data_IF_255154674982
#
_entry.id   IF_255154674982
#
_cell.length_a   1.000
_cell.length_b   1.000
_cell.length_c   1.000
_cell.angle_alpha   90.00
_cell.angle_beta   90.00
_cell.angle_gamma   90.00
#
_symmetry.space_group_name_H-M   'P 1'
#
loop_
_entity.id
_entity.type
_entity.pdbx_description
1 polymer ?
#
# COMPACT_ATOMS: atom_id res chain seq x y z
N UNK A 1 28.31 -36.44 -35.22
CA UNK A 1 27.19 -35.65 -35.66
C UNK A 1 26.07 -36.50 -35.00
N UNK A 2 26.25 -36.53 -33.78
CA UNK A 2 25.12 -36.91 -32.97
C UNK A 2 24.49 -36.28 -31.57
N UNK A 3 24.20 -34.71 -31.85
CA UNK A 3 23.97 -34.02 -30.28
C UNK A 3 23.22 -32.76 -30.66
N UNK A 4 22.11 -33.24 -31.24
CA UNK A 4 21.37 -31.89 -32.11
C UNK A 4 19.85 -32.44 -32.15
N UNK A 5 19.07 -33.26 -31.68
CA UNK A 5 18.36 -33.40 -31.68
C UNK A 5 17.23 -34.01 -30.56
N UNK A 6 18.24 -33.11 -28.85
CA UNK A 6 17.37 -33.68 -28.06
C UNK A 6 16.44 -32.28 -27.50
N UNK A 7 16.44 -31.13 -27.52
CA UNK A 7 16.27 -29.88 -26.78
C UNK A 7 15.00 -29.26 -28.07
N UNK A 8 13.98 -29.47 -28.65
CA UNK A 8 12.92 -29.47 -29.92
C UNK A 8 11.53 -30.16 -28.95
N UNK A 9 11.44 -31.25 -28.21
CA UNK A 9 10.64 -31.71 -27.86
C UNK A 9 10.05 -31.67 -26.64
N UNK A 10 10.70 -30.95 -25.80
CA UNK A 10 9.96 -30.32 -24.23
C UNK A 10 9.38 -29.05 -24.27
N UNK A 11 9.38 -28.11 -25.26
CA UNK A 11 8.51 -26.74 -25.63
C UNK A 11 7.03 -27.40 -25.95
N UNK A 12 6.82 -28.60 -26.61
CA UNK A 12 5.40 -29.02 -27.08
C UNK A 12 4.46 -29.64 -26.53
N UNK A 13 4.67 -29.92 -24.95
CA UNK A 13 3.66 -30.64 -23.96
C UNK A 13 3.13 -30.30 -22.82
N UNK A 14 3.53 -28.68 -22.73
CA UNK A 14 2.78 -27.71 -22.22
C UNK A 14 1.46 -27.12 -22.98
N UNK A 15 0.48 -27.58 -24.20
CA UNK A 15 -0.45 -26.47 -25.03
C UNK A 15 -1.76 -27.41 -24.11
N UNK A 16 -1.36 -28.86 -23.84
CA UNK A 16 -3.11 -29.56 -23.55
C UNK A 16 -3.78 -29.88 -22.46
N UNK A 17 -3.94 -28.85 -21.58
CA UNK A 17 -4.76 -28.91 -20.27
C UNK A 17 -5.55 -27.26 -20.16
N UNK A 18 -6.22 -27.10 -20.90
CA UNK A 18 -7.39 -26.08 -20.98
C UNK A 18 -8.72 -26.38 -21.02
N UNK A 19 -9.18 -28.11 -21.17
CA UNK A 19 -10.78 -28.26 -20.91
C UNK A 19 -10.82 -28.29 -19.99
N UNK A 20 -11.90 -27.27 -19.56
CA UNK A 20 -13.14 -26.71 -18.55
C UNK A 20 -13.55 -25.04 -18.41
N UNK A 21 -12.58 -24.16 -18.60
CA UNK A 21 -13.20 -22.81 -18.55
C UNK A 21 -13.73 -22.57 -19.79
N UNK A 22 -15.49 -22.00 -19.55
CA UNK A 22 -15.62 -20.88 -20.61
C UNK A 22 -15.29 -20.18 -21.29
N UNK A 23 -15.41 -19.76 -22.55
CA UNK A 23 -14.31 -19.34 -23.63
C UNK A 23 -14.00 -17.73 -23.03
N UNK A 24 -13.25 -17.36 -22.51
CA UNK A 24 -12.99 -16.22 -22.32
C UNK A 24 -12.85 -15.31 -23.37
N UNK A 25 -14.03 -14.17 -23.58
CA UNK A 25 -13.95 -13.62 -24.49
C UNK A 25 -13.23 -12.87 -24.61
N UNK A 26 -12.35 -12.85 -25.61
CA UNK A 26 -11.33 -11.54 -25.65
C UNK A 26 -12.04 -10.15 -25.78
N UNK A 27 -11.59 -9.50 -24.56
CA UNK A 27 -12.44 -8.78 -25.04
C UNK A 27 -11.05 -7.19 -25.61
N UNK A 28 -12.18 -6.41 -26.33
CA UNK A 28 -11.87 -5.38 -27.06
C UNK A 28 -11.20 -4.05 -26.51
N UNK A 29 -9.59 -3.94 -26.52
CA UNK A 29 -8.96 -3.06 -25.37
C UNK A 29 -10.32 -1.84 -25.51
N UNK A 30 -10.36 -1.35 -24.21
CA UNK A 30 -11.12 -0.46 -23.95
C UNK A 30 -11.94 0.25 -22.75
N UNK A 31 -12.08 -1.14 -22.27
CA UNK A 31 -13.28 -0.97 -20.49
C UNK A 31 -12.79 -0.28 -19.49
N UNK A 32 -12.79 0.39 -19.14
CA UNK A 32 -12.28 0.82 -17.52
C UNK A 32 -12.88 -0.23 -16.44
N UNK A 33 -11.69 -0.33 -15.41
CA UNK A 33 -11.98 -1.14 -14.47
C UNK A 33 -13.03 -0.71 -13.46
N UNK A 34 -13.96 -1.00 -12.77
CA UNK A 34 -14.76 0.04 -11.85
C UNK A 34 -14.50 -0.91 -10.48
N UNK A 35 -14.98 -0.22 -9.46
CA UNK A 35 -14.87 -0.38 -7.83
C UNK A 35 -13.69 1.01 -7.96
N UNK A 36 -13.85 0.74 -6.24
CA UNK A 36 -13.29 1.84 -5.34
C UNK A 36 -11.76 1.35 -4.87
N UNK A 37 -10.98 1.71 -4.36
CA UNK A 37 -9.75 1.34 -4.18
C UNK A 37 -9.50 0.16 -2.84
N UNK A 38 -9.17 -0.87 -2.54
CA UNK A 38 -9.55 -1.89 -1.73
C UNK A 38 -10.64 -2.51 -1.64
N UNK A 39 -11.67 -2.47 -2.68
CA UNK A 39 -12.84 -3.65 -3.19
C UNK A 39 -12.34 -4.40 -4.01
N UNK A 40 -12.66 -5.76 -3.11
CA UNK A 40 -12.39 -7.01 -3.70
C UNK A 40 -13.55 -7.47 -3.38
N UNK A 41 -13.80 -7.99 -4.67
CA UNK A 41 -15.33 -9.15 -4.92
C UNK A 41 -14.32 -10.30 -5.68
N UNK A 42 -14.75 -11.38 -4.31
CA UNK A 42 -14.71 -13.08 -4.13
C UNK A 42 -15.56 -13.75 -4.93
N UNK A 43 -15.57 -14.48 -5.74
CA UNK A 43 -16.14 -15.19 -6.79
C UNK A 43 -16.40 -16.61 -5.98
N UNK A 44 -17.50 -16.98 -4.95
CA UNK A 44 -17.19 -18.10 -4.64
C UNK A 44 -18.14 -18.88 -4.10
N UNK A 45 -18.62 -20.03 -4.11
CA UNK A 45 -19.85 -20.68 -4.07
C UNK A 45 -20.12 -20.80 -2.75
N UNK A 46 -21.32 -21.15 -2.53
CA UNK A 46 -22.00 -20.88 -1.08
C UNK A 46 -21.10 -21.87 -0.09
N UNK A 47 -21.32 -23.31 -0.44
CA UNK A 47 -20.97 -24.01 0.26
C UNK A 47 -18.76 -24.02 0.75
N UNK A 48 -18.24 -23.24 -0.40
CA UNK A 48 -16.91 -23.11 0.33
C UNK A 48 -16.65 -21.81 0.65
N UNK A 49 -17.82 -20.82 0.90
CA UNK A 49 -17.64 -19.71 1.52
C UNK A 49 -18.19 -19.72 3.24
N UNK A 50 -18.73 -20.66 3.45
CA UNK A 50 -19.21 -21.17 4.63
C UNK A 50 -18.24 -22.48 5.00
N UNK A 51 -17.58 -22.96 4.59
CA UNK A 51 -16.70 -24.20 5.33
C UNK A 51 -15.20 -23.22 5.54
N UNK A 52 -13.95 -23.88 6.13
CA UNK A 52 -12.62 -23.66 6.49
C UNK A 52 -12.24 -22.68 5.44
N UNK A 53 -12.08 -22.93 4.13
CA UNK A 53 -11.57 -21.91 3.23
C UNK A 53 -12.10 -20.37 2.93
N UNK A 54 -13.30 -20.27 3.23
CA UNK A 54 -14.14 -19.24 3.38
C UNK A 54 -13.72 -18.57 4.26
N UNK A 55 -13.77 -19.09 5.70
CA UNK A 55 -12.64 -18.68 7.29
C UNK A 55 -11.49 -18.24 6.86
N UNK A 56 -10.57 -18.99 6.29
CA UNK A 56 -9.26 -19.07 5.86
C UNK A 56 -9.50 -17.49 4.81
N UNK A 57 -9.97 -17.14 3.93
CA UNK A 57 -9.97 -15.91 3.08
C UNK A 57 -10.44 -14.87 3.54
N UNK A 58 -11.66 -15.04 4.22
CA UNK A 58 -11.96 -13.65 5.26
C UNK A 58 -10.71 -13.68 6.19
N UNK A 59 -10.28 -14.39 6.74
CA UNK A 59 -9.33 -14.34 8.01
C UNK A 59 -7.94 -13.12 7.52
N UNK A 60 -7.88 -14.10 5.53
CA UNK A 60 -6.69 -13.04 5.35
C UNK A 60 -7.10 -11.82 4.75
N UNK A 61 -8.24 -11.95 3.96
CA UNK A 61 -8.32 -10.67 3.01
C UNK A 61 -8.97 -9.69 4.16
N UNK A 62 -9.62 -9.78 5.24
CA UNK A 62 -10.09 -8.72 6.40
C UNK A 62 -9.59 -8.60 7.65
N UNK A 63 -7.77 -9.00 7.60
CA UNK A 63 -7.08 -9.04 8.53
C UNK A 63 -6.86 -7.53 9.03
N UNK A 64 -6.86 -6.47 9.87
CA UNK A 64 -6.69 -5.27 10.37
C UNK A 64 -5.64 -4.66 9.74
N UNK A 65 -5.59 -3.36 9.68
CA UNK A 65 -4.49 -2.80 9.33
C UNK A 65 -3.95 -2.19 10.16
N UNK A 66 -2.43 -2.78 10.16
CA UNK A 66 -1.89 -2.81 11.09
C UNK A 66 -1.35 -1.31 11.98
N UNK A 67 -1.52 -0.29 10.79
CA UNK A 67 -1.14 0.94 11.21
C UNK A 67 -2.22 2.11 11.69
N UNK A 68 -3.43 1.40 11.77
CA UNK A 68 -5.01 1.93 11.98
C UNK A 68 -5.26 1.79 13.86
N UNK A 69 -5.38 3.04 14.51
CA UNK A 69 -5.89 2.94 15.56
C UNK A 69 -7.55 1.99 16.01
N UNK A 70 -8.07 2.34 14.83
CA UNK A 70 -9.09 1.31 15.01
C UNK A 70 -9.38 0.21 13.84
N UNK A 71 -9.94 -1.16 13.89
CA UNK A 71 -10.16 -1.73 13.27
C UNK A 71 -10.98 -1.38 11.97
N UNK A 72 -9.96 -1.76 11.07
CA UNK A 72 -10.39 -1.45 9.01
C UNK A 72 -9.64 -2.54 8.40
N UNK A 73 -10.76 -3.43 7.70
CA UNK A 73 -10.11 -4.53 7.07
C UNK A 73 -9.01 -3.84 5.85
N UNK A 74 -7.85 -5.16 5.50
CA UNK A 74 -6.75 -4.94 4.51
C UNK A 74 -7.72 -4.74 3.24
N UNK A 75 -9.21 -5.38 2.78
CA UNK A 75 -9.92 -5.21 1.63
C UNK A 75 -11.19 -5.23 2.11
N UNK A 76 -12.28 -4.22 1.22
CA UNK A 76 -13.97 -4.45 1.32
C UNK A 76 -14.23 -5.68 0.58
N UNK A 77 -14.09 -6.99 1.52
CA UNK A 77 -14.69 -8.17 0.35
C UNK A 77 -16.44 -7.99 -0.03
N UNK A 78 -16.50 -7.94 -1.08
CA UNK A 78 -17.54 -8.33 -1.78
C UNK A 78 -17.74 -9.79 -2.26
N UNK A 79 -18.74 -10.93 -1.61
CA UNK A 79 -18.81 -11.96 -2.13
C UNK A 79 -19.99 -12.01 -3.22
N UNK A 80 -19.61 -12.85 -4.09
CA UNK A 80 -20.58 -12.96 -5.32
C UNK A 80 -20.50 -14.54 -5.56
N UNK A 81 -21.92 -15.02 -5.61
CA UNK A 81 -22.02 -16.41 -6.42
C UNK A 81 -21.51 -16.28 -7.89
N UNK A 82 -21.20 -17.85 -8.33
CA UNK A 82 -20.31 -17.95 -9.94
C UNK A 82 -22.00 -17.41 -10.59
N UNK A 83 -23.17 -17.71 -10.23
CA UNK A 83 -23.86 -17.57 -11.59
C UNK A 83 -24.35 -16.29 -11.65
N UNK A 84 -23.62 -15.16 -10.26
CA UNK A 84 -23.98 -13.94 -10.77
C UNK A 84 -22.95 -12.95 -11.19
N UNK A 85 -21.53 -13.99 -11.71
CA UNK A 85 -20.70 -12.75 -11.80
C UNK A 85 -20.41 -12.97 -13.37
N UNK A 86 -20.70 -12.08 -13.45
CA UNK A 86 -21.43 -11.39 -15.14
C UNK A 86 -20.90 -10.24 -15.22
N UNK A 87 -21.09 -9.23 -16.26
CA UNK A 87 -21.21 -7.77 -16.85
C UNK A 87 -20.50 -7.07 -15.70
N UNK A 88 -20.51 -5.97 -15.10
CA UNK A 88 -20.17 -5.22 -14.03
C UNK A 88 -19.21 -5.59 -13.44
N UNK A 89 -19.80 -6.63 -12.38
CA UNK A 89 -18.89 -7.48 -12.26
C UNK A 89 -17.24 -8.20 -12.23
N UNK A 90 -17.63 -8.35 -13.69
CA UNK A 90 -16.35 -8.84 -14.25
C UNK A 90 -15.28 -7.75 -14.38
N UNK A 91 -15.62 -6.87 -14.75
CA UNK A 91 -14.88 -5.39 -14.63
C UNK A 91 -13.96 -5.00 -13.63
N UNK A 92 -14.31 -5.35 -12.00
CA UNK A 92 -14.22 -4.66 -10.76
C UNK A 92 -12.60 -4.61 -10.72
N UNK A 93 -12.22 -3.93 -10.01
CA UNK A 93 -10.45 -3.59 -10.17
C UNK A 93 -9.73 -4.97 -9.84
N UNK A 94 -10.14 -5.57 -8.62
CA UNK A 94 -9.61 -6.63 -7.95
C UNK A 94 -10.78 -7.68 -7.73
N UNK A 95 -10.21 -9.13 -8.27
CA UNK A 95 -10.96 -9.93 -8.44
C UNK A 95 -10.48 -11.18 -8.19
N UNK A 96 -11.02 -12.15 -7.14
CA UNK A 96 -10.20 -13.35 -6.76
C UNK A 96 -11.68 -14.52 -6.85
N UNK A 97 -11.67 -15.13 -8.07
CA UNK A 97 -12.37 -16.32 -8.33
C UNK A 97 -11.76 -18.01 -7.57
N UNK A 98 -12.43 -18.35 -6.73
CA UNK A 98 -12.57 -19.72 -5.84
C UNK A 98 -13.10 -20.79 -6.82
N UNK A 99 -12.19 -21.80 -7.20
CA UNK A 99 -12.89 -22.77 -7.82
C UNK A 99 -12.16 -24.17 -7.13
N UNK A 100 -13.57 -24.93 -6.63
CA UNK A 100 -12.95 -26.07 -6.17
C UNK A 100 -13.84 -27.15 -6.52
N UNK A 101 -12.67 -28.39 -7.12
CA UNK A 101 -13.25 -29.62 -7.99
C UNK A 101 -12.40 -30.79 -8.14
N UNK A 102 -13.26 -32.03 -7.74
CA UNK A 102 -12.25 -33.11 -7.51
C UNK A 102 -11.67 -33.44 -8.80
N UNK A 103 -11.37 -32.26 -9.88
CA UNK A 103 -10.74 -32.76 -11.18
C UNK A 103 -9.43 -32.29 -11.40
N UNK A 104 -9.03 -31.03 -9.79
CA UNK A 104 -7.82 -30.34 -9.81
C UNK A 104 -7.13 -31.47 -9.33
N UNK A 105 -6.40 -31.46 -9.55
CA UNK A 105 -4.97 -32.44 -8.80
C UNK A 105 -4.09 -31.53 -8.05
N UNK A 106 -3.97 -30.38 -8.26
CA UNK A 106 -3.18 -29.50 -7.41
C UNK A 106 -3.40 -27.96 -7.24
N UNK A 107 -3.56 -27.75 -5.80
CA UNK A 107 -3.63 -26.59 -5.37
C UNK A 107 -3.13 -25.07 -6.06
N UNK A 108 -3.57 -24.20 -6.42
CA UNK A 108 -2.71 -23.56 -7.24
C UNK A 108 -3.55 -21.85 -7.08
N UNK A 109 -2.68 -20.42 -7.19
CA UNK A 109 -3.57 -19.17 -6.90
C UNK A 109 -2.87 -18.93 -8.74
N UNK A 110 -3.73 -18.88 -9.45
CA UNK A 110 -3.32 -18.08 -10.99
C UNK A 110 -3.75 -16.62 -10.77
N UNK A 111 -2.55 -15.61 -11.71
CA UNK A 111 -2.75 -13.87 -11.01
C UNK A 111 -2.67 -13.81 -12.92
N UNK A 112 -3.46 -12.50 -13.38
CA UNK A 112 -4.09 -12.56 -14.69
C UNK A 112 -3.93 -10.92 -14.64
N UNK A 113 -3.40 -9.96 -15.35
CA UNK A 113 -3.77 -8.53 -15.13
C UNK A 113 -4.15 -8.65 -16.64
N UNK A 114 -5.52 -7.62 -16.53
CA UNK A 114 -6.51 -6.64 -17.34
C UNK A 114 -7.19 -8.10 -18.39
N UNK A 115 -7.94 -8.81 -17.86
CA UNK A 115 -8.31 -9.84 -18.27
C UNK A 115 -9.64 -9.44 -18.71
N UNK A 116 -10.62 -8.96 -18.27
CA UNK A 116 -11.78 -7.98 -18.90
C UNK A 116 -11.87 -6.54 -18.76
N UNK A 117 -11.07 -5.43 -18.00
CA UNK A 117 -11.03 -4.20 -17.63
C UNK A 117 -9.68 -4.07 -17.53
N UNK A 118 -9.27 -3.07 -17.70
CA UNK A 118 -8.33 -1.88 -17.03
C UNK A 118 -8.18 -0.75 -16.49
N UNK A 119 -7.28 -0.69 -15.26
CA UNK A 119 -6.42 -1.58 -14.86
C UNK A 119 -7.06 -2.78 -13.68
N UNK A 120 -6.55 -4.11 -14.18
CA UNK A 120 -7.09 -4.83 -13.26
C UNK A 120 -6.38 -5.81 -12.56
N UNK A 121 -6.86 -6.92 -11.39
CA UNK A 121 -5.84 -8.27 -11.16
C UNK A 121 -7.02 -9.31 -10.88
N UNK A 122 -6.57 -10.11 -11.73
CA UNK A 122 -7.98 -11.38 -11.80
C UNK A 122 -6.85 -12.09 -10.85
N UNK A 123 -7.38 -12.68 -9.85
CA UNK A 123 -6.73 -14.13 -9.28
C UNK A 123 -7.63 -14.88 -9.40
N UNK A 124 -7.31 -16.56 -9.63
CA UNK A 124 -7.97 -17.58 -9.48
C UNK A 124 -7.30 -18.30 -8.55
N UNK A 125 -7.94 -18.40 -7.27
CA UNK A 125 -7.76 -19.81 -6.60
C UNK A 125 -8.32 -20.86 -6.83
N UNK A 126 -7.37 -22.30 -7.08
CA UNK A 126 -8.08 -23.58 -7.22
C UNK A 126 -7.29 -24.64 -6.58
N UNK A 127 -8.13 -25.71 -6.22
CA UNK A 127 -8.03 -26.93 -5.97
C UNK A 127 -8.85 -28.26 -5.70
N UNK A 128 -8.49 -29.19 -5.32
CA UNK A 128 -9.69 -30.51 -5.19
C UNK A 128 -10.63 -30.59 -4.17
N UNK A 129 -10.35 -30.18 -3.12
CA UNK A 129 -11.43 -29.53 -2.16
C UNK A 129 -11.00 -28.29 -1.15
N UNK A 130 -12.20 -28.21 -0.39
CA UNK A 130 -11.61 -27.00 0.33
C UNK A 130 -10.96 -27.12 1.35
N UNK A 131 -10.17 -28.34 2.41
CA UNK A 131 -9.38 -28.14 3.24
C UNK A 131 -8.07 -28.19 2.68
N UNK A 132 -7.61 -28.68 1.51
CA UNK A 132 -6.22 -28.74 0.52
C UNK A 132 -6.40 -26.96 0.59
N UNK A 133 -7.23 -26.75 -0.60
CA UNK A 133 -7.22 -25.50 -0.87
C UNK A 133 -6.97 -24.35 0.02
N UNK A 134 -8.01 -24.34 1.10
CA UNK A 134 -7.43 -23.54 2.25
C UNK A 134 -6.12 -23.31 3.14
N UNK A 135 -5.57 -24.83 2.91
CA UNK A 135 -4.07 -25.02 3.67
C UNK A 135 -3.55 -24.45 2.85
N UNK A 136 -3.37 -24.65 1.51
CA UNK A 136 -2.59 -23.49 0.23
C UNK A 136 -2.59 -22.22 0.03
N UNK A 137 -3.93 -21.78 0.65
CA UNK A 137 -4.30 -20.34 0.76
C UNK A 137 -3.60 -19.52 1.82
N UNK A 138 -3.71 -20.32 3.42
CA UNK A 138 -2.82 -19.66 4.15
C UNK A 138 -1.38 -19.56 4.09
N UNK A 139 -0.80 -20.79 3.46
CA UNK A 139 0.59 -21.27 3.46
C UNK A 139 0.99 -20.10 2.24
N UNK A 140 0.44 -19.24 1.32
CA UNK A 140 0.47 -18.21 0.39
C UNK A 140 -0.40 -16.95 0.99
N UNK A 141 -0.26 -16.84 1.59
CA UNK A 141 -1.33 -15.63 2.37
C UNK A 141 -0.43 -14.23 2.20
N UNK A 142 0.69 -14.32 2.34
CA UNK A 142 1.90 -13.30 2.10
C UNK A 142 1.83 -13.26 0.42
N UNK A 143 1.72 -14.36 -0.72
CA UNK A 143 1.86 -13.74 -1.75
C UNK A 143 0.66 -13.09 -2.27
N UNK A 144 -0.85 -13.84 -1.80
CA UNK A 144 -1.87 -13.45 -2.35
C UNK A 144 -2.22 -11.67 -1.94
N UNK A 145 -1.95 -11.79 -0.55
CA UNK A 145 -1.83 -10.08 -0.22
C UNK A 145 -0.90 -9.30 -0.92
N UNK A 146 0.86 -9.33 -1.43
CA UNK A 146 1.12 -9.12 -2.48
C UNK A 146 0.91 -8.41 -3.48
N UNK A 147 0.26 -9.64 -4.27
CA UNK A 147 -0.49 -9.15 -5.41
C UNK A 147 -2.03 -8.16 -5.76
N UNK A 148 -2.27 -8.35 -4.39
CA UNK A 148 -3.61 -7.49 -4.28
C UNK A 148 -2.99 -5.98 -4.07
N UNK A 149 -2.25 -5.96 -3.15
CA UNK A 149 -1.38 -4.61 -2.56
C UNK A 149 -0.86 -3.75 -4.01
N UNK A 150 0.20 -4.57 -4.65
CA UNK A 150 0.89 -4.02 -5.51
C UNK A 150 -0.20 -3.61 -6.61
N UNK A 151 -1.05 -4.25 -6.96
CA UNK A 151 -2.15 -3.94 -7.81
C UNK A 151 -2.82 -2.77 -7.60
N UNK A 152 -3.12 -2.36 -6.21
CA UNK A 152 -3.60 -0.88 -5.73
C UNK A 152 -2.02 0.10 -5.99
N UNK A 153 -1.44 -0.35 -5.43
CA UNK A 153 -0.14 0.94 -5.23
C UNK A 153 0.28 0.91 -6.97
N UNK A 154 0.45 0.52 -7.70
CA UNK A 154 0.84 0.47 -8.97
C UNK A 154 -0.40 0.91 -10.10
N UNK A 155 -1.65 1.35 -9.16
CA UNK A 155 -2.63 2.18 -9.65
C UNK A 155 -2.43 3.94 -9.75
N UNK A 156 -2.07 3.79 -8.41
CA UNK A 156 -1.93 5.47 -7.10
C UNK A 156 -1.01 5.79 -7.92
N UNK A 157 -0.07 4.84 -8.24
CA UNK A 157 1.44 5.31 -8.79
C UNK A 157 1.84 5.36 -10.10
N UNK A 158 0.82 5.04 -11.05
CA UNK A 158 0.42 5.71 -12.30
C UNK A 158 -0.30 6.63 -12.53
N UNK A 159 -1.18 6.85 -11.69
CA UNK A 159 -1.65 8.45 -11.51
C UNK A 159 -0.62 9.40 -11.14
N UNK A 160 -0.23 9.07 -9.99
CA UNK A 160 0.81 9.98 -9.48
C UNK A 160 1.57 10.58 -10.73
N UNK A 161 2.22 9.78 -11.38
CA UNK A 161 3.38 9.69 -12.54
C UNK A 161 2.59 10.55 -13.82
N UNK A 162 1.35 10.79 -13.78
CA UNK A 162 0.67 10.76 -14.98
C UNK A 162 0.25 12.49 -15.02
N UNK A 163 -0.45 12.63 -13.98
CA UNK A 163 -0.49 14.15 -12.82
C UNK A 163 0.06 14.80 -12.12
N UNK A 164 2.04 14.96 -12.47
CA UNK A 164 2.46 15.31 -11.19
C UNK A 164 1.94 16.59 -11.33
N UNK A 165 1.99 17.54 -10.39
CA UNK A 165 2.32 18.84 -9.78
C UNK A 165 3.23 19.59 -10.51
N UNK A 166 2.93 20.42 -11.01
CA UNK A 166 4.44 21.34 -11.85
C UNK A 166 4.80 22.28 -10.76
N UNK A 167 4.78 22.19 -9.96
CA UNK A 167 5.36 23.32 -8.63
C UNK A 167 5.92 22.32 -7.04
N UNK A 168 5.20 21.46 -6.85
CA UNK A 168 5.51 20.51 -5.77
C UNK A 168 6.17 19.57 -6.26
N UNK A 169 6.23 18.98 -7.03
CA UNK A 169 7.35 17.79 -7.77
C UNK A 169 8.84 18.55 -7.73
N UNK A 170 9.22 19.24 -8.63
CA UNK A 170 10.28 20.15 -8.83
C UNK A 170 11.40 20.73 -7.23
N UNK A 171 9.80 21.65 -6.65
CA UNK A 171 10.38 22.09 -4.81
C UNK A 171 10.94 20.44 -4.46
N UNK A 172 10.38 19.36 -4.50
CA UNK A 172 10.71 18.48 -3.72
C UNK A 172 12.25 17.71 -4.03
N UNK A 173 12.54 17.87 -5.19
CA UNK A 173 13.62 17.65 -6.10
C UNK A 173 14.65 18.11 -6.00
N UNK A 174 14.59 19.73 -5.80
CA UNK A 174 15.37 20.88 -5.59
C UNK A 174 16.22 20.78 -4.04
N UNK A 175 14.55 20.24 -3.23
CA UNK A 175 14.98 20.47 -1.74
C UNK A 175 15.92 19.28 -1.09
N UNK A 176 15.47 18.04 -1.70
CA UNK A 176 15.77 16.78 -0.74
C UNK A 176 16.64 15.90 -1.47
N UNK A 177 17.00 16.48 -2.73
CA UNK A 177 17.29 15.61 -4.11
C UNK A 177 16.72 14.13 -4.25
N UNK A 178 15.67 14.24 -3.95
CA UNK A 178 14.84 13.24 -4.52
C UNK A 178 13.80 13.72 -5.25
N UNK A 179 13.33 12.49 -6.08
CA UNK A 179 12.42 12.65 -7.01
C UNK A 179 11.28 11.91 -6.72
N UNK A 180 9.96 12.93 -6.84
CA UNK A 180 9.12 12.26 -6.15
C UNK A 180 7.84 12.50 -6.38
N UNK A 181 7.21 12.24 -7.63
CA UNK A 181 5.81 12.44 -8.36
C UNK A 181 4.61 12.97 -7.45
N UNK A 182 4.56 14.13 -7.08
CA UNK A 182 3.47 14.53 -6.30
C UNK A 182 2.08 14.88 -6.97
N UNK A 183 0.81 14.36 -6.88
CA UNK A 183 -0.06 14.65 -7.85
C UNK A 183 -0.55 16.02 -7.39
N UNK A 184 -1.72 16.79 -8.43
CA UNK A 184 -1.40 18.02 -8.69
C UNK A 184 -2.68 18.47 -7.78
N UNK A 185 -3.78 17.46 -7.22
CA UNK A 185 -4.78 17.92 -6.40
C UNK A 185 -4.03 18.18 -4.62
N UNK A 186 -2.77 18.17 -4.40
CA UNK A 186 -2.17 18.48 -3.31
C UNK A 186 -1.64 19.88 -3.09
N UNK A 187 -1.30 20.07 -2.24
CA UNK A 187 -1.13 22.04 -2.04
C UNK A 187 -0.08 21.79 -0.67
N UNK A 188 0.74 23.25 -1.38
CA UNK A 188 2.00 23.59 -0.24
C UNK A 188 1.61 24.18 0.91
N UNK A 189 1.50 23.42 2.07
CA UNK A 189 0.74 24.63 3.16
C UNK A 189 2.33 25.40 3.79
N UNK A 190 3.12 24.97 3.79
CA UNK A 190 4.66 25.09 4.61
C UNK A 190 5.80 24.86 3.91
N UNK A 191 7.16 25.56 3.53
CA UNK A 191 8.41 25.68 3.33
C UNK A 191 8.65 26.36 4.68
N UNK A 192 9.94 25.48 4.97
CA UNK A 192 11.61 26.06 5.42
C UNK A 192 12.32 25.52 4.53
N UNK A 193 13.74 25.93 5.16
CA UNK A 193 15.29 25.30 4.40
C UNK A 193 15.46 24.13 4.44
N UNK A 194 14.33 22.85 5.47
CA UNK A 194 14.50 21.90 6.19
C UNK A 194 13.83 21.11 6.28
N UNK A 195 12.65 21.92 5.62
CA UNK A 195 10.82 21.16 5.62
C UNK A 195 10.19 21.63 4.81
N UNK A 196 9.54 20.85 3.73
CA UNK A 196 8.10 21.03 2.93
C UNK A 196 6.45 20.56 3.73
N UNK A 197 5.82 21.02 4.15
CA UNK A 197 4.54 20.53 4.53
C UNK A 197 3.17 20.32 3.12
N UNK A 198 2.96 19.31 3.07
CA UNK A 198 2.16 19.23 1.59
C UNK A 198 1.01 18.65 2.41
N UNK A 199 -0.31 18.91 2.11
CA UNK A 199 -1.70 18.36 1.76
C UNK A 199 -2.39 18.28 1.07
N UNK A 200 -3.87 17.91 1.38
CA UNK A 200 -4.39 17.60 0.49
C UNK A 200 -6.34 18.14 1.94
N UNK A 201 -6.92 18.70 1.32
CA UNK A 201 -7.65 19.10 2.30
C UNK A 201 -9.34 18.74 1.51
N UNK A 202 -9.79 18.40 2.67
CA UNK A 202 -11.53 17.71 2.62
C UNK A 202 -12.37 18.18 3.26
N UNK A 203 -13.70 18.23 3.34
CA UNK A 203 -14.28 19.49 4.67
C UNK A 203 -14.51 18.95 5.62
N UNK A 204 -13.93 17.51 6.30
CA UNK A 204 -14.01 17.04 7.43
C UNK A 204 -12.92 15.81 7.43
N UNK A 205 -11.74 15.90 6.29
CA UNK A 205 -10.56 15.48 6.94
C UNK A 205 -9.53 15.92 6.12
N UNK A 206 -8.23 15.50 6.54
CA UNK A 206 -7.44 15.51 5.49
C UNK A 206 -6.16 15.12 5.47
N UNK A 207 -4.86 14.37 4.61
CA UNK A 207 -4.31 13.60 4.38
C UNK A 207 -2.97 14.37 4.07
N UNK A 208 -2.02 14.26 3.95
CA UNK A 208 -0.70 14.83 3.86
C UNK A 208 0.72 14.16 4.34
N UNK A 209 1.63 14.62 3.72
CA UNK A 209 2.78 14.58 4.22
C UNK A 209 3.74 16.06 4.95
N UNK A 210 4.71 15.71 5.47
CA UNK A 210 5.83 16.35 5.26
C UNK A 210 7.18 15.74 5.42
N UNK A 211 7.90 16.27 4.18
CA UNK A 211 9.52 15.85 4.13
C UNK A 211 10.15 16.67 5.00
N UNK A 212 10.92 15.93 5.56
CA UNK A 212 12.32 16.85 6.44
C UNK A 212 13.55 16.04 6.05
N UNK A 213 14.63 16.87 6.21
CA UNK A 213 15.90 16.76 6.37
C UNK A 213 16.65 17.06 7.39
N UNK A 214 17.86 16.22 7.65
CA UNK A 214 18.69 16.98 9.03
C UNK A 214 20.20 16.04 8.83
N UNK A 215 21.57 16.32 8.78
CA UNK A 215 22.47 16.19 9.21
C UNK A 215 22.60 14.07 9.24
N UNK A 216 23.40 13.05 8.61
CA UNK A 216 23.10 12.31 9.22
C UNK A 216 24.33 12.03 9.85
N UNK A 217 24.15 11.53 11.28
CA UNK A 217 25.57 11.96 12.64
C UNK A 217 25.88 10.27 12.87
N UNK A 218 25.37 9.17 12.17
CA UNK A 218 26.01 7.71 12.00
C UNK A 218 24.46 6.79 12.53
N UNK A 219 24.39 5.62 13.21
CA UNK A 219 23.42 4.93 13.29
C UNK A 219 22.35 5.02 14.49
N UNK A 220 23.10 5.90 15.42
CA UNK A 220 22.25 6.54 16.85
C UNK A 220 20.98 6.98 15.92
N UNK A 221 21.71 8.20 15.43
CA UNK A 221 20.47 9.01 14.61
C UNK A 221 19.65 8.44 14.16
N UNK A 222 19.26 6.85 13.67
CA UNK A 222 18.71 6.39 12.99
C UNK A 222 17.69 5.28 14.08
N UNK A 223 17.85 5.14 15.26
CA UNK A 223 17.19 4.56 16.76
C UNK A 223 15.96 5.10 16.58
N UNK A 224 14.92 4.26 17.53
CA UNK A 224 13.64 5.14 17.55
C UNK A 224 13.55 6.44 18.44
N UNK A 225 14.24 6.15 19.51
CA UNK A 225 14.07 7.25 20.14
C UNK A 225 14.84 9.05 19.45
N UNK A 226 15.69 8.50 18.25
CA UNK A 226 15.71 9.50 17.81
C UNK A 226 15.04 9.98 16.61
N UNK A 227 14.30 9.00 16.07
CA UNK A 227 13.52 9.62 15.04
C UNK A 227 12.62 10.01 16.02
N UNK A 228 11.89 9.70 16.96
CA UNK A 228 10.61 10.23 17.44
C UNK A 228 11.08 11.54 17.87
N UNK A 229 12.06 11.89 18.56
CA UNK A 229 12.60 13.10 18.18
C UNK A 229 12.86 14.04 17.39
N UNK A 230 13.37 13.34 16.55
CA UNK A 230 13.26 14.35 14.98
C UNK A 230 12.53 14.50 14.57
N UNK A 231 11.42 13.45 14.48
CA UNK A 231 10.18 13.77 14.02
C UNK A 231 9.11 14.98 14.85
N UNK A 232 9.32 14.67 15.89
CA UNK A 232 8.68 15.94 16.53
C UNK A 232 9.55 17.41 16.78
N UNK A 233 10.32 17.23 16.45
CA UNK A 233 11.37 18.57 16.32
C UNK A 233 10.64 19.40 14.83
N UNK A 234 10.35 18.50 13.61
CA UNK A 234 9.61 18.93 12.62
C UNK A 234 8.46 19.04 12.71
N UNK A 235 7.32 17.88 12.93
CA UNK A 235 6.03 18.15 13.64
C UNK A 235 5.57 19.44 14.05
N UNK A 236 6.45 19.71 14.93
CA UNK A 236 6.02 20.81 15.97
C UNK A 236 5.59 21.99 14.94
N UNK A 237 6.57 22.47 14.27
CA UNK A 237 6.01 23.47 13.20
C UNK A 237 5.04 23.90 12.07
N UNK A 238 3.94 22.37 12.67
CA UNK A 238 3.08 21.88 11.60
C UNK A 238 2.02 22.73 12.67
N UNK A 239 1.07 23.82 12.86
CA UNK A 239 0.53 24.74 13.49
C UNK A 239 -1.12 23.70 14.02
N UNK A 240 -1.44 23.30 14.97
CA UNK A 240 -2.93 23.35 15.00
C UNK A 240 -3.77 24.30 14.86
N UNK A 241 -5.29 23.95 15.55
CA UNK A 241 -5.94 25.10 14.66
C UNK A 241 -6.35 26.01 15.82
N UNK A 242 -5.44 26.25 17.12
CA UNK A 242 -5.00 26.63 18.19
C UNK A 242 -4.13 27.74 17.92
N UNK A 243 -3.99 29.05 18.37
CA UNK A 243 -2.41 29.36 18.26
C UNK A 243 -1.59 28.65 19.83
N UNK A 244 -0.79 27.99 19.50
CA UNK A 244 0.59 27.95 20.44
C UNK A 244 0.37 26.52 20.07
N UNK A 245 -1.09 25.89 19.72
CA UNK A 245 -1.08 24.17 19.60
C UNK A 245 -0.38 23.86 18.05
N UNK A 246 0.23 22.55 18.47
CA UNK A 246 0.89 21.89 17.06
C UNK A 246 1.04 20.74 16.92
N UNK A 247 1.47 19.96 16.11
CA UNK A 247 1.67 18.63 15.77
C UNK A 247 2.50 17.73 16.75
N UNK A 248 2.21 16.57 17.32
CA UNK A 248 3.31 16.15 17.91
C UNK A 248 2.93 14.68 17.95
N UNK A 249 4.35 13.58 18.27
CA UNK A 249 3.76 12.14 18.17
C UNK A 249 2.96 11.77 19.77
N UNK A 250 1.79 10.81 19.59
CA UNK A 250 1.60 10.49 20.92
C UNK A 250 2.29 9.56 21.55
N UNK A 251 2.49 9.79 22.64
CA UNK A 251 3.73 9.44 23.56
C UNK A 251 2.81 8.60 25.04
N UNK A 252 1.61 8.31 24.76
CA UNK A 252 0.94 7.96 25.82
C UNK A 252 -0.70 7.68 25.25
N UNK A 253 -1.33 6.46 26.11
CA UNK A 253 -3.23 6.33 25.44
C UNK A 253 -3.33 6.23 26.69
N UNK A 254 -4.94 6.06 26.89
CA UNK A 254 -5.88 6.22 27.80
C UNK A 254 -5.81 4.34 27.61
N UNK A 255 -6.06 3.46 28.82
CA UNK A 255 -6.18 2.13 29.19
C UNK A 255 -7.52 2.49 28.66
N UNK A 256 -7.58 0.59 28.86
CA UNK A 256 -9.37 -0.32 28.47
C UNK A 256 -10.14 0.45 29.52
N UNK A 257 -10.11 0.84 30.95
CA UNK A 257 -10.85 1.32 31.52
C UNK A 257 -11.02 2.81 31.73
N UNK A 258 -10.10 3.68 30.40
CA UNK A 258 -10.69 5.29 30.82
C UNK A 258 -9.87 6.01 32.04
N UNK A 259 -9.14 5.18 32.58
CA UNK A 259 -8.99 5.48 33.64
C UNK A 259 -7.45 6.31 33.80
N UNK A 260 -6.50 5.50 33.19
CA UNK A 260 -4.97 5.69 33.31
C UNK A 260 -4.26 5.95 32.05
N UNK A 261 -3.32 6.53 31.93
CA UNK A 261 -2.38 6.98 31.00
C UNK A 261 -1.48 5.93 30.85
N UNK A 262 -1.11 4.98 30.12
CA UNK A 262 -0.53 3.72 29.82
C UNK A 262 0.93 4.58 28.52
N UNK A 263 2.02 4.11 28.85
CA UNK A 263 3.05 5.17 27.58
C UNK A 263 3.14 4.10 26.72
N UNK A 264 2.88 4.41 25.32
CA UNK A 264 3.30 4.04 24.17
C UNK A 264 4.36 4.28 23.15
N UNK A 265 5.10 4.06 22.46
CA UNK A 265 5.57 4.18 21.29
C UNK A 265 5.41 3.49 19.76
N UNK A 266 5.61 4.60 18.76
CA UNK A 266 5.62 3.97 17.20
C UNK A 266 6.15 2.75 17.29
N UNK A 267 5.34 1.57 16.33
CA UNK A 267 6.34 0.66 15.90
C UNK A 267 7.34 0.90 14.90
N UNK A 268 8.47 0.05 14.48
CA UNK A 268 9.69 0.40 13.82
C UNK A 268 9.96 -0.84 13.30
N UNK A 269 9.87 -0.63 11.78
CA UNK A 269 10.55 -1.87 10.97
C UNK A 269 11.55 -1.41 10.42
N UNK A 270 12.73 -2.26 9.63
CA UNK A 270 13.11 -1.79 7.94
C UNK A 270 12.62 -2.41 6.99
N UNK A 271 12.31 -1.58 5.82
CA UNK A 271 11.69 -2.40 4.81
C UNK A 271 13.34 -1.94 3.62
N UNK A 272 12.85 -2.23 2.63
CA UNK A 272 13.72 -2.10 1.09
C UNK A 272 12.70 -1.46 0.05
N UNK A 273 12.31 -0.57 -0.25
CA UNK A 273 12.32 0.03 -1.82
C UNK A 273 12.77 0.41 -2.90
N UNK A 274 12.83 -0.67 -3.67
CA UNK A 274 14.14 -0.84 -4.57
C UNK A 274 15.69 -1.48 -4.12
N UNK A 275 16.57 -0.64 -4.36
CA UNK A 275 18.15 -0.96 -3.75
C UNK A 275 17.96 -0.21 -2.21
N UNK A 276 17.12 0.83 -1.70
CA UNK A 276 17.86 1.52 -1.01
C UNK A 276 16.68 1.36 0.32
N UNK A 277 17.33 0.72 1.58
CA UNK A 277 16.96 1.01 2.76
C UNK A 277 16.34 2.10 3.66
N UNK A 278 14.97 1.58 4.43
CA UNK A 278 14.27 2.57 4.35
C UNK A 278 13.64 1.95 5.92
N UNK A 279 13.69 2.79 7.03
CA UNK A 279 13.24 2.17 8.55
C UNK A 279 11.18 2.99 8.70
N UNK A 280 10.53 2.20 8.37
CA UNK A 280 9.16 2.33 8.34
C UNK A 280 9.01 2.55 9.93
N UNK A 281 8.20 3.95 10.59
CA UNK A 281 8.25 3.91 11.73
C UNK A 281 6.61 4.53 11.50
N UNK A 282 5.20 3.49 12.62
CA UNK A 282 4.29 3.92 12.56
C UNK A 282 3.50 4.39 13.83
N UNK A 283 2.55 5.09 13.93
CA UNK A 283 2.22 5.47 15.52
C UNK A 283 0.57 6.07 14.95
N UNK A 284 0.75 6.70 16.29
CA UNK A 284 -0.36 8.12 16.34
C UNK A 284 0.37 9.28 16.52
N UNK A 285 -0.73 10.58 16.01
CA UNK A 285 -0.25 11.78 15.68
C UNK A 285 -1.43 12.82 16.93
N UNK A 286 -0.75 13.51 17.49
CA UNK A 286 -1.70 14.58 18.54
C UNK A 286 -1.67 16.10 17.79
N UNK A 287 -2.19 17.02 18.40
CA UNK A 287 -2.08 18.04 18.34
C UNK A 287 -2.00 18.59 19.93
N UNK A 288 -0.78 19.33 19.97
CA UNK A 288 -0.89 19.60 21.58
C UNK A 288 -1.58 20.74 22.09
N UNK A 289 -2.25 20.44 23.14
CA UNK A 289 -3.21 21.37 23.65
C UNK A 289 -4.71 21.38 22.76
N UNK A 290 -5.02 20.57 21.87
CA UNK A 290 -6.34 20.36 20.98
C UNK A 290 -6.64 19.40 20.64
N UNK A 291 -8.13 18.65 20.66
CA UNK A 291 -8.46 17.43 20.75
C UNK A 291 -8.41 17.11 19.15
N UNK A 292 -7.52 16.92 18.24
CA UNK A 292 -7.37 16.41 17.12
C UNK A 292 -6.00 15.38 16.96
N UNK A 293 -6.02 14.35 15.48
CA UNK A 293 -5.15 13.46 16.35
C UNK A 293 -5.01 12.14 15.04
N UNK A 294 -4.83 11.49 14.89
CA UNK A 294 -4.63 10.28 13.81
C UNK A 294 -3.56 9.94 13.68
N UNK A 295 -3.57 8.69 12.57
CA UNK A 295 -2.91 7.74 12.38
C UNK A 295 -1.40 8.36 11.52
N UNK A 296 0.05 8.34 11.58
CA UNK A 296 0.50 8.61 11.15
C UNK A 296 1.90 7.14 10.57
N UNK A 297 2.29 7.54 9.25
CA UNK A 297 3.37 6.45 9.25
C UNK A 297 4.73 7.31 8.32
N UNK A 298 5.32 7.21 9.02
CA UNK A 298 7.30 7.83 8.32
C UNK A 298 8.12 7.08 8.05
N UNK A 299 8.25 7.48 6.59
CA UNK A 299 9.84 6.51 5.77
C UNK A 299 10.99 7.51 6.23
N UNK A 300 11.86 6.96 6.54
CA UNK A 300 13.24 7.67 6.84
C UNK A 300 14.17 6.74 5.82
N UNK A 301 15.17 7.59 5.09
CA UNK A 301 16.37 6.82 5.12
C UNK A 301 17.77 7.66 4.88
N UNK A 302 18.61 6.93 4.66
CA UNK A 302 19.72 8.50 4.35
C UNK A 302 20.09 8.44 2.75
N UNK A 303 20.03 9.82 2.57
CA UNK A 303 20.82 10.22 1.40
C UNK A 303 22.34 9.90 1.27
N UNK A 304 22.96 8.86 0.64
CA UNK A 304 24.66 9.03 0.76
C UNK A 304 25.27 10.38 0.07
N UNK A 305 24.99 10.51 -0.89
CA UNK A 305 25.16 11.85 -1.34
C UNK A 305 25.66 13.03 -0.79
N UNK A 306 24.70 13.35 0.06
CA UNK A 306 24.13 14.46 0.68
C UNK A 306 24.56 14.58 2.09
N UNK A 307 24.90 13.11 2.73
CA UNK A 307 24.85 12.64 3.65
C UNK A 307 23.91 13.48 4.78
N UNK A 308 22.95 13.03 4.36
CA UNK A 308 21.64 13.62 5.35
C UNK A 308 20.43 12.33 6.00
N UNK A 309 20.36 12.58 6.51
CA UNK A 309 18.45 11.56 6.75
C UNK A 309 17.71 12.19 6.18
N UNK A 310 16.56 11.90 5.47
CA UNK A 310 15.64 12.62 4.61
C UNK A 310 14.45 11.46 5.21
N UNK A 311 13.29 12.25 5.60
CA UNK A 311 12.03 11.41 6.04
C UNK A 311 10.79 11.99 5.40
N UNK A 312 9.82 10.90 4.89
CA UNK A 312 8.57 11.19 4.37
C UNK A 312 7.68 10.84 5.76
N UNK A 313 7.14 11.99 5.99
CA UNK A 313 6.12 11.30 7.22
C UNK A 313 4.31 11.50 6.67
N UNK A 314 3.76 10.65 6.40
CA UNK A 314 2.98 10.60 6.00
C UNK A 314 1.38 10.71 7.04
N UNK A 315 0.61 11.53 7.58
CA UNK A 315 -0.43 11.57 7.96
C UNK A 315 -1.60 11.38 7.73
N UNK A 316 -2.79 10.97 8.23
CA UNK A 316 -4.25 11.36 7.88
C UNK A 316 -5.29 11.50 9.63
N UNK A 317 -6.26 12.64 8.99
CA UNK A 317 -7.01 13.06 9.82
C UNK A 317 -8.50 13.15 9.09
N UNK A 318 -9.46 12.08 9.92
CA UNK A 318 -10.73 11.95 9.25
C UNK A 318 -11.40 11.45 10.82
N UNK A 319 -11.71 12.37 11.85
CA UNK A 319 -12.71 12.05 13.05
C UNK A 319 -13.92 11.20 12.91
N UNK A 320 -14.38 11.82 11.25
CA UNK A 320 -15.99 11.49 11.07
C UNK A 320 -16.33 10.35 10.34
N UNK A 321 -14.80 9.76 9.69
CA UNK A 321 -15.34 8.09 8.88
C UNK A 321 -14.29 7.32 9.52
N UNK A 322 -14.75 5.91 9.56
CA UNK A 322 -13.97 5.00 9.98
C UNK A 322 -12.78 4.78 9.01
N UNK A 323 -12.92 4.97 7.88
CA UNK A 323 -12.18 4.83 6.64
C UNK A 323 -10.75 5.65 6.19
N UNK A 324 -10.01 5.43 7.00
CA UNK A 324 -8.37 6.03 7.19
C UNK A 324 -7.52 5.48 6.27
N UNK A 325 -7.92 3.78 6.03
CA UNK A 325 -7.04 2.99 5.27
C UNK A 325 -6.81 3.07 3.92
N UNK A 326 -8.03 3.87 2.67
CA UNK A 326 -7.79 4.14 1.80
C UNK A 326 -6.78 5.59 1.68
N UNK A 327 -6.78 6.59 2.28
CA UNK A 327 -6.49 7.71 2.61
C UNK A 327 -4.40 7.61 2.77
N UNK A 328 -4.62 6.72 4.38
CA UNK A 328 -3.01 6.19 4.39
C UNK A 328 -2.45 5.32 3.02
N UNK A 329 -2.93 4.61 2.84
CA UNK A 329 -2.49 3.70 1.50
C UNK A 329 -1.98 4.84 0.75
N UNK A 330 -2.83 5.75 -0.59
CA UNK A 330 -2.96 6.82 -1.14
C UNK A 330 -1.23 7.18 -0.68
N UNK A 331 -1.29 7.74 0.41
CA UNK A 331 -0.15 8.49 0.55
C UNK A 331 1.30 7.75 0.81
N UNK A 332 1.27 6.60 1.35
CA UNK A 332 2.72 5.38 1.58
C UNK A 332 2.75 4.82 0.24
N UNK A 333 1.70 4.84 -1.12
CA UNK A 333 2.10 4.48 -2.13
C UNK A 333 2.86 5.31 -3.17
N UNK A 334 3.06 7.12 -2.87
CA UNK A 334 4.00 7.94 -3.64
C UNK A 334 5.66 7.73 -3.03
N UNK A 335 5.68 7.11 -1.66
CA UNK A 335 7.02 6.81 -1.35
C UNK A 335 7.37 6.07 -2.14
N UNK A 336 6.62 5.04 -2.84
CA UNK A 336 7.71 3.87 -3.47
C UNK A 336 7.62 4.59 -4.67
N UNK A 337 7.72 5.84 -5.65
CA UNK A 337 8.11 6.34 -6.13
C UNK A 337 9.21 7.45 -5.80
N UNK A 338 9.80 7.10 -5.13
CA UNK A 338 10.89 7.99 -4.38
C UNK A 338 12.43 7.44 -5.38
N UNK A 339 12.59 8.23 -6.00
CA UNK A 339 13.93 8.06 -6.56
C UNK A 339 15.70 8.80 -6.27
N UNK A 340 16.23 8.10 -5.53
CA UNK A 340 17.36 9.49 -5.17
C UNK A 340 18.46 9.33 -7.09
N UNK A 341 18.44 10.66 -7.61
CA UNK A 341 19.45 10.71 -8.51
C UNK A 341 20.47 10.22 -8.55
N UNK A 342 21.12 9.00 -9.14
CA UNK A 342 22.03 8.84 -9.43
C UNK A 342 23.23 9.96 -10.01
N UNK A 343 23.85 10.46 -9.18
CA UNK A 343 25.35 11.16 -9.46
C UNK A 343 25.81 10.69 -10.50
N UNK A 344 25.33 11.16 -11.90
CA UNK A 344 25.96 10.89 -13.05
C UNK A 344 27.86 11.96 -12.54
N UNK A 345 28.36 10.38 -12.91
CA UNK A 345 30.14 11.50 -12.53
C UNK A 345 29.98 12.21 -13.98
N UNK A 346 29.80 13.11 -13.85
CA UNK A 346 30.01 14.19 -14.58
C UNK A 346 32.21 14.20 -15.01
N UNK A 347 32.01 13.14 -15.55
CA UNK A 347 33.38 13.07 -16.33
C UNK A 347 33.29 13.96 -17.66
N UNK A 348 33.78 15.12 -16.86
CA UNK A 348 33.78 15.92 -18.22
C UNK A 348 35.21 15.68 -19.09
N UNK A 349 34.77 15.99 -20.48
CA UNK A 349 35.80 16.44 -21.22
C UNK A 349 35.34 17.61 -21.91
#
# INVERSE_FOLDING_TARGET
>A
MKRAFLNIAICALLGTMFVGCKAFHTIQSGENATGKPYELVVVCAQQAWISELGDTLQAILKQPVAELPIYEPMFDVMRILPNNFKSLTERHRNILVVNVSPDIKEPALAVKYDATAKPQVYIVAQGPDNHTLAQYVSENRENLLYVLEKAERDRRVSYASAFPSQSLTPLVEQMFSVKMPIPDDYTLRTKSEDMVWISQEFPTASEGFFIYKYPYEGVESLKLDALIKARNRFASRIPGPREGSYMTTVSKVVDETGENYIPTKPEYKTIRIGEQPWIVMSGLWEVENYYMGGPFVSYTTVNKATNEVITIDCYVYNPKKPKKRNMLRDLQHLVYLVNFPTQDTATGK
#
